data_IF_491922050693
#
_entry.id   IF_491922050693
#
_cell.length_a   1.000
_cell.length_b   1.000
_cell.length_c   1.000
_cell.angle_alpha   90.00
_cell.angle_beta   90.00
_cell.angle_gamma   90.00
#
_symmetry.space_group_name_H-M   'P 1'
#
loop_
_entity.id
_entity.type
_entity.pdbx_description
1 polymer ?
#
# COMPACT_ATOMS: atom_id res chain seq x y z
N UNK A 1 6.37 6.58 -12.52
CA UNK A 1 4.59 6.81 -12.64
C UNK A 1 4.91 8.26 -11.51
N UNK A 2 4.16 9.34 -11.61
CA UNK A 2 3.80 10.66 -10.99
C UNK A 2 2.22 10.51 -10.33
N UNK A 3 2.18 10.73 -8.94
CA UNK A 3 0.31 10.30 -8.67
C UNK A 3 0.57 11.53 -7.77
N UNK A 4 -0.49 11.90 -7.90
CA UNK A 4 -1.23 13.10 -7.13
C UNK A 4 -2.45 13.34 -6.33
N UNK A 5 -2.43 13.27 -4.91
CA UNK A 5 -3.08 13.14 -3.96
C UNK A 5 -3.41 14.22 -3.23
N UNK A 6 -5.04 14.98 -3.00
CA UNK A 6 -4.81 16.40 -2.19
C UNK A 6 -3.68 17.44 -2.54
N UNK A 7 -2.79 17.62 -1.29
CA UNK A 7 -1.27 18.38 -1.80
C UNK A 7 -0.25 17.67 -2.00
N UNK A 8 -0.63 16.55 -1.90
CA UNK A 8 1.03 15.67 -1.63
C UNK A 8 1.37 15.34 -3.18
N UNK A 9 2.10 15.56 -3.67
CA UNK A 9 2.82 14.81 -5.38
C UNK A 9 3.71 13.80 -4.76
N UNK A 10 3.18 12.48 -5.09
CA UNK A 10 4.26 11.48 -5.54
C UNK A 10 5.46 11.62 -6.67
N UNK A 11 6.48 11.68 -7.11
CA UNK A 11 7.21 12.22 -8.00
C UNK A 11 7.97 10.52 -8.65
N UNK A 12 7.80 10.23 -9.71
CA UNK A 12 8.76 8.60 -10.05
C UNK A 12 8.60 7.85 -9.02
N UNK A 13 7.61 7.43 -8.65
CA UNK A 13 7.60 6.47 -7.65
C UNK A 13 6.99 5.14 -8.69
N UNK A 14 7.26 3.94 -7.81
CA UNK A 14 6.54 2.75 -8.13
C UNK A 14 5.34 1.77 -6.95
N UNK A 15 4.59 0.95 -8.00
CA UNK A 15 3.55 0.72 -7.48
C UNK A 15 4.01 -0.94 -7.46
N UNK A 16 4.63 -1.57 -6.42
CA UNK A 16 4.79 -2.94 -6.33
C UNK A 16 4.10 -3.83 -5.90
N UNK A 17 2.76 -3.34 -4.97
CA UNK A 17 1.70 -4.05 -4.74
C UNK A 17 0.35 -3.58 -4.70
N UNK A 18 -0.38 -3.66 -5.11
CA UNK A 18 -1.88 -3.68 -5.14
C UNK A 18 -2.56 -4.61 -3.73
N UNK A 19 -2.92 -4.26 -2.57
CA UNK A 19 -3.19 -5.13 -1.74
C UNK A 19 -4.51 -4.85 -1.18
N UNK A 20 -5.37 -5.89 -1.22
CA UNK A 20 -6.93 -5.17 -1.68
C UNK A 20 -6.90 -4.20 -2.66
N UNK A 21 -7.83 -3.12 -2.09
CA UNK A 21 -8.09 -2.14 -2.67
C UNK A 21 -6.93 -0.61 -2.02
N UNK A 22 -5.80 -1.49 -1.47
CA UNK A 22 -5.00 -0.47 -1.47
C UNK A 22 -3.41 -0.53 -2.15
N UNK A 23 -3.07 0.63 -2.81
CA UNK A 23 -1.86 0.57 -3.50
C UNK A 23 -1.05 1.04 -2.85
N UNK A 24 -0.14 -0.17 -2.55
CA UNK A 24 1.41 0.10 -1.96
C UNK A 24 2.10 1.04 -2.64
N UNK A 25 3.16 2.03 -2.67
CA UNK A 25 3.71 3.06 -3.47
C UNK A 25 4.89 3.29 -2.46
N UNK A 26 6.26 3.03 -3.01
CA UNK A 26 7.21 3.39 -2.89
C UNK A 26 8.15 4.59 -3.75
N UNK A 27 8.74 5.11 -2.88
CA UNK A 27 9.22 6.44 -3.79
C UNK A 27 11.02 5.26 -3.53
N UNK A 28 11.81 6.47 -3.76
CA UNK A 28 13.11 6.18 -4.79
C UNK A 28 14.04 6.18 -3.09
N UNK A 29 13.77 6.39 -2.17
CA UNK A 29 14.44 6.84 -0.47
C UNK A 29 13.43 5.20 -0.14
N UNK A 30 12.81 4.49 -0.73
CA UNK A 30 12.09 3.41 0.00
C UNK A 30 10.71 3.40 0.87
N UNK A 31 10.65 4.98 1.17
CA UNK A 31 9.55 5.12 1.83
C UNK A 31 8.04 5.14 1.38
N UNK A 32 7.47 4.23 2.24
CA UNK A 32 5.70 3.27 1.91
C UNK A 32 4.97 4.24 1.92
N UNK A 33 4.20 4.57 1.26
CA UNK A 33 2.84 5.27 1.01
C UNK A 33 1.90 4.28 1.13
N UNK A 34 1.00 4.25 1.65
CA UNK A 34 -0.75 3.53 1.43
C UNK A 34 -1.78 4.26 0.99
N UNK A 35 -2.39 4.11 -0.13
CA UNK A 35 -3.61 4.59 -1.14
C UNK A 35 -4.75 3.68 -0.81
N UNK A 36 -6.02 4.20 0.14
CA UNK A 36 -7.04 3.32 -0.33
C UNK A 36 -7.90 3.83 -1.44
N UNK A 37 -7.98 2.83 -2.29
CA UNK A 37 -8.83 3.37 -3.56
C UNK A 37 -10.42 2.87 -3.16
N UNK A 38 -10.55 2.16 -2.61
CA UNK A 38 -12.49 1.71 -2.00
C UNK A 38 -12.94 3.18 -1.75
N UNK A 39 -12.07 4.56 -1.33
CA UNK A 39 -12.95 5.47 -0.92
C UNK A 39 -12.79 6.26 -2.64
N UNK A 40 -13.90 7.20 -2.47
CA UNK A 40 -13.76 8.19 -3.83
C UNK A 40 -14.07 9.84 -2.79
N UNK A 41 -13.59 10.52 -3.04
CA UNK A 41 -12.15 10.53 -3.66
C UNK A 41 -11.29 9.32 -2.98
N UNK A 42 -9.64 8.78 -3.40
CA UNK A 42 -8.89 7.75 -2.83
C UNK A 42 -8.56 8.74 -1.58
N UNK A 43 -7.76 7.93 -0.60
CA UNK A 43 -7.38 8.61 0.48
C UNK A 43 -6.23 7.97 0.85
N UNK A 44 -5.19 9.05 1.18
CA UNK A 44 -3.70 8.29 1.27
C UNK A 44 -3.80 8.11 3.17
N UNK A 45 -3.66 6.80 3.42
CA UNK A 45 -3.74 6.09 4.88
C UNK A 45 -1.82 6.05 5.45
N UNK A 46 -1.04 5.95 4.55
CA UNK A 46 0.17 6.13 4.96
C UNK A 46 1.02 7.21 4.33
N UNK A 47 2.03 7.83 4.99
CA UNK A 47 3.14 8.43 4.15
C UNK A 47 4.45 8.43 4.75
N UNK A 48 5.06 7.98 3.63
CA UNK A 48 6.47 7.02 4.33
C UNK A 48 6.46 6.77 5.31
N UNK A 49 6.11 6.39 5.85
CA UNK A 49 5.91 5.12 7.31
C UNK A 49 5.31 5.57 8.29
N UNK A 50 4.57 6.73 8.34
CA UNK A 50 3.93 7.31 8.90
C UNK A 50 2.58 7.54 8.88
N UNK A 51 1.48 7.57 9.86
CA UNK A 51 0.33 8.09 9.53
C UNK A 51 0.00 9.07 8.81
N UNK A 52 -0.86 9.09 7.50
CA UNK A 52 -1.26 10.04 6.94
C UNK A 52 -1.82 11.40 7.72
N UNK A 53 -1.72 12.38 7.42
CA UNK A 53 -2.51 13.55 8.23
C UNK A 53 -4.13 13.91 8.32
N UNK A 54 -4.77 13.34 9.05
CA UNK A 54 -6.20 13.53 9.41
C UNK A 54 -7.02 12.02 9.36
N UNK A 55 -6.18 10.95 9.42
CA UNK A 55 -6.39 9.63 9.53
C UNK A 55 -6.93 9.10 10.84
N UNK A 56 -7.60 8.54 11.04
CA UNK A 56 -8.16 7.99 12.59
C UNK A 56 -6.68 6.85 12.43
N UNK A 57 -6.23 6.62 13.53
CA UNK A 57 -4.94 5.40 13.50
C UNK A 57 -4.83 5.28 15.57
N UNK A 58 -4.18 4.22 15.60
CA UNK A 58 -3.55 3.89 17.37
C UNK A 58 -2.32 3.45 17.13
N UNK A 59 -1.21 4.05 17.99
CA UNK A 59 0.01 3.78 18.08
C UNK A 59 0.20 2.73 18.82
N UNK A 60 1.00 1.76 18.73
CA UNK A 60 1.54 0.33 19.13
C UNK A 60 2.41 0.40 19.28
N UNK A 61 3.14 -0.64 20.25
CA UNK A 61 5.10 -0.35 20.32
C UNK A 61 5.55 -0.37 19.13
N UNK A 62 5.39 -1.23 18.39
CA UNK A 62 6.31 -1.03 16.97
C UNK A 62 5.38 -0.13 15.62
N UNK A 63 4.43 0.30 15.82
CA UNK A 63 3.57 0.62 14.70
C UNK A 63 2.75 1.18 15.20
N UNK A 64 1.44 0.86 14.15
CA UNK A 64 0.23 1.56 14.56
C UNK A 64 -0.89 0.76 13.49
N UNK A 65 -2.41 0.80 14.07
CA UNK A 65 -3.23 0.48 13.14
C UNK A 65 -4.00 1.59 12.40
N UNK A 66 -4.17 1.08 11.56
CA UNK A 66 -5.01 2.06 10.79
C UNK A 66 -6.31 2.18 11.22
N UNK A 67 -7.91 2.88 11.19
CA UNK A 67 -8.88 2.42 11.67
C UNK A 67 -10.13 2.94 10.61
N UNK A 68 -11.26 2.19 10.77
CA UNK A 68 -12.53 2.67 9.93
C UNK A 68 -12.57 4.06 10.64
N UNK A 69 -13.99 4.70 9.90
CA UNK A 69 -14.68 5.66 10.74
C UNK A 69 -15.56 4.84 11.45
N UNK A 70 -15.65 4.17 11.93
CA UNK A 70 -16.16 3.62 13.18
C UNK A 70 -15.16 3.29 14.74
N UNK A 71 -13.69 3.37 13.78
CA UNK A 71 -12.92 3.05 15.08
C UNK A 71 -12.48 1.16 15.21
N UNK A 72 -12.89 1.15 14.01
CA UNK A 72 -12.96 -0.76 14.02
C UNK A 72 -11.29 -0.49 13.11
N UNK A 73 -10.68 -1.64 13.72
CA UNK A 73 -8.99 -1.86 13.28
C UNK A 73 -9.07 -2.14 11.50
N UNK A 74 -8.79 -1.71 10.53
CA UNK A 74 -8.43 -2.38 9.44
C UNK A 74 -7.13 -3.18 8.97
N UNK A 75 -6.21 -2.55 9.47
CA UNK A 75 -4.78 -3.06 9.39
C UNK A 75 -3.90 -2.34 10.30
N UNK A 76 -2.60 -3.30 10.49
CA UNK A 76 -1.50 -2.77 11.21
C UNK A 76 -0.42 -2.88 10.54
N UNK A 77 0.49 -1.50 10.92
CA UNK A 77 1.57 -1.13 9.59
C UNK A 77 2.52 -0.79 11.27
N UNK A 78 3.96 -2.05 10.27
CA UNK A 78 5.05 -1.82 10.83
C UNK A 78 5.91 -1.31 10.06
N UNK A 79 7.02 -0.14 10.18
CA UNK A 79 8.02 0.73 9.40
C UNK A 79 9.10 0.01 9.42
N UNK A 80 9.31 -1.09 10.01
CA UNK A 80 11.04 -1.55 10.08
C UNK A 80 10.94 -3.28 10.96
N UNK A 81 10.84 -4.17 10.17
CA UNK A 81 10.85 -4.18 8.34
C UNK A 81 9.12 -3.59 7.73
N UNK A 82 9.03 -3.35 7.13
CA UNK A 82 7.98 -2.67 6.53
C UNK A 82 6.86 -3.66 5.99
N UNK A 83 5.94 -3.81 7.22
CA UNK A 83 5.15 -4.79 7.18
C UNK A 83 3.69 -4.66 7.75
N UNK A 84 2.66 -4.86 6.83
CA UNK A 84 1.47 -5.05 6.18
C UNK A 84 0.41 -5.73 6.99
N UNK A 85 -0.31 -5.97 7.99
CA UNK A 85 -1.23 -7.03 8.38
C UNK A 85 -2.51 -6.99 8.48
N UNK A 86 -3.11 -7.37 7.84
CA UNK A 86 -4.53 -7.00 7.32
C UNK A 86 -5.51 -8.49 7.70
N UNK A 87 -5.18 -8.75 8.44
CA UNK A 87 -6.01 -10.72 9.49
C UNK A 87 -7.42 -9.79 9.39
N UNK A 88 -8.07 -8.68 9.75
CA UNK A 88 -9.25 -7.67 9.67
C UNK A 88 -9.62 -7.86 8.59
N UNK A 89 -9.18 -7.31 7.59
CA UNK A 89 -9.70 -7.39 6.12
C UNK A 89 -9.50 -8.68 5.60
N UNK A 90 -9.08 -10.08 5.99
CA UNK A 90 -8.67 -11.25 5.37
C UNK A 90 -8.11 -11.05 4.33
N UNK A 91 -7.23 -10.15 4.08
CA UNK A 91 -6.15 -10.00 3.98
C UNK A 91 -4.67 -10.86 4.28
N UNK A 92 -4.03 -11.41 3.47
CA UNK A 92 -2.48 -11.80 3.69
C UNK A 92 -1.50 -10.71 4.40
N UNK A 93 -0.94 -11.30 5.23
CA UNK A 93 0.24 -10.23 6.11
C UNK A 93 1.05 -10.19 4.48
N UNK A 94 1.78 -8.59 4.53
CA UNK A 94 2.83 -8.15 3.47
C UNK A 94 3.66 -7.80 4.03
N UNK A 95 5.47 -8.53 3.72
CA UNK A 95 6.25 -7.68 3.83
C UNK A 95 6.87 -7.27 2.64
N UNK A 96 7.45 -5.63 2.85
CA UNK A 96 7.87 -5.20 1.49
C UNK A 96 9.37 -4.73 1.87
N UNK A 97 10.25 -4.75 0.93
CA UNK A 97 11.51 -4.44 0.59
C UNK A 97 12.06 -3.51 -0.90
N UNK A 98 12.70 -3.25 -0.76
CA UNK A 98 13.36 -2.98 -2.32
C UNK A 98 13.22 -3.89 -3.14
N UNK A 99 14.01 -5.21 -2.84
CA UNK A 99 14.37 -6.28 -3.30
C UNK A 99 13.49 -6.82 -3.19
N UNK A 100 12.28 -6.87 -2.66
CA UNK A 100 11.97 -8.63 -2.14
C UNK A 100 10.52 -7.86 -1.59
N UNK A 101 9.84 -8.74 -2.34
CA UNK A 101 7.95 -8.59 -1.47
C UNK A 101 7.43 -10.04 -1.20
N UNK A 102 7.48 -10.42 0.19
CA UNK A 102 6.65 -11.39 0.51
C UNK A 102 5.21 -11.07 0.64
N UNK A 103 4.53 -12.12 0.52
CA UNK A 103 3.00 -12.31 0.59
C UNK A 103 2.53 -13.36 1.60
N UNK A 104 2.59 -13.28 2.73
CA UNK A 104 1.63 -14.40 3.71
C UNK A 104 3.01 -15.46 3.48
N UNK A 105 2.72 -17.01 2.50
CA UNK A 105 4.04 -17.72 2.22
C UNK A 105 4.93 -17.34 1.49
N UNK A 106 4.44 -16.95 0.55
CA UNK A 106 5.11 -16.56 -0.93
C UNK A 106 6.39 -15.75 -0.76
N UNK A 107 7.41 -15.79 -1.47
CA UNK A 107 8.15 -14.65 -1.09
C UNK A 107 8.59 -14.41 -3.24
N UNK A 108 8.58 -13.16 -3.43
CA UNK A 108 9.09 -13.18 -4.82
C UNK A 108 10.22 -12.02 -4.65
N UNK A 109 11.29 -12.57 -5.15
CA UNK A 109 12.76 -11.61 -5.14
C UNK A 109 12.74 -10.96 -6.13
N UNK A 110 14.11 -10.00 -6.15
CA UNK A 110 14.30 -9.36 -7.32
C UNK A 110 13.07 -8.80 -8.26
N UNK A 111 11.92 -8.36 -7.80
CA UNK A 111 10.85 -8.40 -8.70
C UNK A 111 10.70 -6.88 -9.17
N UNK A 112 11.55 -6.38 -10.31
CA UNK A 112 12.09 -4.78 -10.50
C UNK A 112 10.56 -4.39 -11.46
N UNK A 113 9.29 -3.97 -10.80
CA UNK A 113 8.75 -3.68 -11.92
C UNK A 113 8.47 -2.09 -12.07
N UNK A 114 8.94 -2.62 -13.53
CA UNK A 114 8.98 -1.00 -14.93
C UNK A 114 7.97 -1.15 -15.31
N UNK A 115 6.91 -0.15 -15.63
CA UNK A 115 6.12 0.19 -16.09
C UNK A 115 4.88 1.15 -15.83
N UNK A 116 3.80 1.30 -16.36
CA UNK A 116 2.32 1.86 -15.64
C UNK A 116 1.44 1.27 -14.84
N UNK A 117 1.60 -0.53 -14.93
CA UNK A 117 1.17 -1.16 -14.40
C UNK A 117 1.28 -1.72 -12.79
N UNK A 118 0.46 -2.39 -11.96
CA UNK A 118 1.01 -2.75 -11.00
C UNK A 118 1.54 -4.29 -10.81
N UNK A 119 2.63 -4.09 -9.96
CA UNK A 119 3.59 -5.70 -9.96
C UNK A 119 2.30 -6.69 -9.36
N UNK A 120 2.27 -6.85 -8.35
CA UNK A 120 1.81 -7.76 -7.48
C UNK A 120 0.10 -7.61 -7.37
N UNK A 121 -1.17 -7.99 -7.24
CA UNK A 121 -2.06 -7.78 -6.98
C UNK A 121 -2.62 -8.94 -5.96
N UNK A 122 -3.03 -8.47 -4.56
CA UNK A 122 -3.27 -9.48 -3.82
C UNK A 122 -4.88 -9.24 -3.56
N UNK A 123 -5.37 -10.49 -3.40
CA UNK A 123 -6.51 -10.10 -3.67
C UNK A 123 -7.04 -11.47 -2.23
N UNK A 124 -8.47 -11.70 -1.82
CA UNK A 124 -9.12 -12.58 -0.86
C UNK A 124 -9.08 -13.78 -1.89
N UNK A 125 -9.11 -13.90 -3.21
CA UNK A 125 -9.11 -14.76 -3.94
C UNK A 125 -7.64 -15.64 -4.53
N UNK A 126 -6.52 -14.45 -4.22
CA UNK A 126 -5.11 -15.03 -5.00
C UNK A 126 -4.56 -13.94 -5.09
N UNK A 127 -2.77 -14.31 -5.28
CA UNK A 127 -2.16 -13.25 -6.33
C UNK A 127 -2.02 -13.52 -7.81
N UNK A 128 -1.93 -11.90 -8.41
CA UNK A 128 -1.73 -12.19 -9.97
C UNK A 128 -0.83 -11.20 -10.23
N UNK A 129 0.44 -11.49 -11.12
CA UNK A 129 1.33 -11.03 -11.40
C UNK A 129 1.43 -10.03 -12.26
N UNK A 130 2.03 -8.69 -12.65
CA UNK A 130 1.64 -8.08 -13.83
C UNK A 130 0.37 -7.32 -14.27
N UNK A 131 -0.45 -6.61 -13.63
CA UNK A 131 -1.71 -6.34 -13.64
C UNK A 131 -2.02 -4.83 -13.95
N UNK A 132 -2.96 -4.62 -14.56
CA UNK A 132 -2.94 -3.33 -14.94
C UNK A 132 -3.33 -2.37 -13.90
N UNK A 133 -3.06 -0.75 -13.79
CA UNK A 133 -3.47 0.22 -13.09
C UNK A 133 -5.21 0.00 -13.16
N UNK A 134 -5.57 0.09 -11.56
CA UNK A 134 -6.50 0.19 -11.42
C UNK A 134 -7.55 1.20 -11.61
N UNK A 135 -8.63 1.72 -11.66
CA UNK A 135 -9.12 2.44 -12.18
C UNK A 135 -9.70 4.04 -11.24
N UNK A 136 -9.16 3.56 -10.12
CA UNK A 136 -9.20 4.58 -8.68
C UNK A 136 -7.79 5.29 -8.82
N UNK A 137 -6.65 3.98 -9.21
CA UNK A 137 -5.51 4.99 -8.96
C UNK A 137 -4.60 5.39 -10.35
N UNK A 138 -5.75 4.97 -11.90
CA UNK A 138 -5.44 5.74 -13.03
C UNK A 138 -5.92 6.86 -12.98
N UNK A 139 -6.44 7.39 -12.08
CA UNK A 139 -7.35 8.40 -11.89
C UNK A 139 -6.24 9.61 -10.96
N UNK A 140 -5.47 9.03 -9.92
CA UNK A 140 -4.29 10.41 -9.50
C UNK A 140 -3.10 10.19 -10.29
N UNK A 141 -2.99 9.22 -11.03
CA UNK A 141 -1.60 9.41 -12.21
C UNK A 141 -1.91 10.62 -12.74
N UNK A 142 -1.13 11.38 -12.99
CA UNK A 142 -0.46 12.68 -14.06
C UNK A 142 0.43 12.91 -14.87
#
# INVERSE_FOLDING_TARGET
>A
MNLKIGSNDFKNVHIPLLWGSRAIVLDKQSRVSIINLESEPAVLEVLGGNPAPGISYRLENDGFQILDDHGKCLYYFYAKPCTIVGEHIKLPTCQIDLDMIKVGRSLFSNNVVHGFGVGILVSESGLVLGASLPPGLAKLAA
#
